data_IF_429172473298
#
_entry.id   IF_429172473298
#
_cell.length_a   1.000
_cell.length_b   1.000
_cell.length_c   1.000
_cell.angle_alpha   90.00
_cell.angle_beta   90.00
_cell.angle_gamma   90.00
#
_symmetry.space_group_name_H-M   'P 1'
#
loop_
_entity.id
_entity.type
_entity.pdbx_description
1 polymer ?
#
# COMPACT_ATOMS: atom_id res chain seq x y z
N UNK A 1 -23.45 50.28 42.45
CA UNK A 1 -23.70 48.79 42.35
C UNK A 1 -23.00 48.64 40.79
N UNK A 2 -22.33 47.06 40.96
CA UNK A 2 -21.77 46.50 39.86
C UNK A 2 -22.11 46.91 38.42
N UNK A 3 -21.17 46.34 37.21
CA UNK A 3 -20.95 45.12 37.54
C UNK A 3 -19.40 45.25 36.34
N UNK A 4 -18.74 44.91 36.36
CA UNK A 4 -17.19 44.77 35.31
C UNK A 4 -17.41 43.37 35.04
N UNK A 5 -16.62 42.92 33.49
CA UNK A 5 -16.12 42.54 32.69
C UNK A 5 -16.75 41.06 32.26
N UNK A 6 -16.53 40.69 30.74
CA UNK A 6 -16.87 39.60 30.14
C UNK A 6 -17.12 39.50 29.11
N UNK A 7 -15.57 39.90 28.27
CA UNK A 7 -15.09 39.23 26.80
C UNK A 7 -14.12 38.53 27.12
N UNK A 8 -14.75 36.86 26.81
CA UNK A 8 -14.45 35.89 26.76
C UNK A 8 -14.06 36.00 25.17
N UNK A 9 -12.18 36.18 24.95
CA UNK A 9 -11.28 36.09 24.21
C UNK A 9 -10.92 35.08 24.51
N UNK A 10 -11.62 33.56 23.42
CA UNK A 10 -11.07 32.43 23.19
C UNK A 10 -9.99 32.54 22.39
N UNK A 11 -8.65 32.81 22.28
CA UNK A 11 -7.91 32.99 21.80
C UNK A 11 -7.42 31.27 21.11
N UNK A 12 -7.89 30.83 20.32
CA UNK A 12 -7.18 29.71 19.54
C UNK A 12 -5.67 29.96 19.78
N UNK A 13 -4.33 29.10 20.42
CA UNK A 13 -3.46 29.79 19.46
C UNK A 13 -3.65 29.45 17.80
N UNK A 14 -2.94 30.06 17.16
CA UNK A 14 -3.03 29.80 15.27
C UNK A 14 -2.58 28.74 15.39
N UNK A 15 -3.15 27.25 14.77
CA UNK A 15 -3.28 26.15 14.77
C UNK A 15 -3.27 26.29 13.35
N UNK A 16 -1.83 26.24 12.51
CA UNK A 16 -1.91 26.37 11.07
C UNK A 16 -1.68 24.82 10.90
N UNK A 17 -3.40 24.07 10.20
CA UNK A 17 -3.50 23.42 10.06
C UNK A 17 -2.55 22.42 9.20
N UNK A 18 -2.15 20.74 9.99
CA UNK A 18 -1.06 20.24 9.52
C UNK A 18 -0.96 20.21 8.26
N UNK A 19 -0.40 20.47 7.38
CA UNK A 19 0.42 21.00 5.68
C UNK A 19 0.06 19.42 4.87
N UNK A 20 -1.19 19.46 4.18
CA UNK A 20 -1.71 18.60 3.38
C UNK A 20 -0.39 18.23 2.50
N UNK A 21 -0.59 16.33 2.26
CA UNK A 21 0.44 15.99 1.75
C UNK A 21 0.41 16.09 0.46
N UNK A 22 1.18 16.34 -0.82
CA UNK A 22 1.46 17.08 -1.99
C UNK A 22 1.36 15.83 -2.88
N UNK A 23 0.17 15.51 -3.66
CA UNK A 23 0.63 14.49 -5.15
C UNK A 23 2.07 14.94 -5.50
N UNK A 24 2.91 13.37 -6.05
CA UNK A 24 3.89 13.16 -6.91
C UNK A 24 3.39 13.16 -8.39
N UNK A 25 3.70 13.98 -9.38
CA UNK A 25 3.01 14.78 -10.32
C UNK A 25 3.70 13.57 -11.49
N UNK A 26 4.94 13.46 -11.01
CA UNK A 26 6.04 12.65 -12.35
C UNK A 26 6.48 11.74 -12.09
N UNK A 27 5.61 10.82 -11.32
CA UNK A 27 6.30 9.77 -10.71
C UNK A 27 6.40 8.37 -11.36
N UNK A 28 7.90 7.97 -11.49
CA UNK A 28 8.17 7.00 -12.37
C UNK A 28 7.64 5.75 -12.13
N UNK A 29 7.44 4.59 -13.01
CA UNK A 29 7.04 3.26 -12.50
C UNK A 29 7.38 2.39 -12.54
N UNK A 30 8.48 1.76 -11.31
CA UNK A 30 9.74 1.12 -10.97
C UNK A 30 9.44 -0.61 -11.40
N UNK A 31 7.95 -0.88 -10.85
CA UNK A 31 7.88 -2.43 -10.79
C UNK A 31 6.58 -2.80 -12.04
N UNK A 32 7.35 -3.60 -12.86
CA UNK A 32 6.22 -3.61 -14.27
C UNK A 32 6.00 -5.46 -14.20
N UNK A 33 6.80 -6.20 -13.34
CA UNK A 33 7.10 -7.59 -13.67
C UNK A 33 6.39 -8.49 -12.65
N UNK A 34 5.87 -9.71 -13.22
CA UNK A 34 5.64 -10.95 -12.32
C UNK A 34 6.42 -11.36 -10.62
N UNK A 35 5.49 -10.88 -10.31
CA UNK A 35 6.81 -11.05 -8.67
C UNK A 35 6.37 -12.42 -8.25
N UNK A 36 7.23 -13.42 -7.82
CA UNK A 36 7.23 -15.08 -7.96
C UNK A 36 8.87 -15.31 -6.79
N UNK A 37 8.21 -15.84 -5.98
CA UNK A 37 9.41 -16.43 -5.16
C UNK A 37 10.36 -15.39 -4.55
N UNK A 38 9.86 -14.19 -4.34
CA UNK A 38 11.12 -12.79 -3.94
C UNK A 38 11.73 -12.29 -5.19
N UNK A 39 11.23 -12.48 -6.84
CA UNK A 39 12.18 -12.77 -7.89
C UNK A 39 11.25 -11.50 -8.72
N UNK A 40 11.83 -11.03 -9.76
CA UNK A 40 10.74 -9.96 -10.70
C UNK A 40 11.13 -11.06 -12.07
N UNK A 41 10.29 -11.25 -12.55
CA UNK A 41 9.84 -12.55 -13.89
C UNK A 41 9.29 -12.41 -15.09
N UNK A 42 10.16 -11.82 -16.32
CA UNK A 42 8.98 -11.99 -17.58
C UNK A 42 8.49 -13.05 -17.36
N UNK A 43 6.42 -12.67 -18.22
CA UNK A 43 5.81 -13.54 -18.83
C UNK A 43 6.37 -14.83 -19.64
N UNK A 44 5.91 -15.98 -19.67
CA UNK A 44 6.26 -16.61 -20.05
C UNK A 44 5.69 -16.91 -21.54
N UNK A 45 4.37 -16.17 -21.62
CA UNK A 45 4.44 -16.07 -23.18
C UNK A 45 4.84 -14.87 -23.44
N UNK A 46 6.19 -13.94 -22.97
CA UNK A 46 6.30 -12.67 -23.14
C UNK A 46 5.60 -11.49 -23.81
N UNK A 47 4.42 -11.60 -23.22
CA UNK A 47 3.51 -10.58 -23.56
C UNK A 47 2.93 -9.26 -22.41
N UNK A 48 3.01 -8.35 -23.19
CA UNK A 48 2.86 -7.27 -21.90
C UNK A 48 1.13 -6.41 -22.21
N UNK A 49 0.57 -6.42 -21.20
CA UNK A 49 -0.56 -5.20 -21.57
C UNK A 49 -0.26 -3.74 -21.26
N UNK A 50 -0.75 -2.96 -21.43
CA UNK A 50 -0.67 -1.39 -21.25
C UNK A 50 -1.77 -1.41 -19.76
N UNK A 51 -1.57 -0.43 -18.69
CA UNK A 51 -2.36 0.30 -18.24
C UNK A 51 -2.30 2.07 -18.45
N UNK A 52 -3.61 1.99 -18.26
CA UNK A 52 -3.82 3.46 -18.68
C UNK A 52 -4.31 4.81 -17.84
N UNK A 53 -3.92 5.81 -17.57
CA UNK A 53 -4.46 6.63 -17.23
C UNK A 53 -5.67 7.34 -16.67
N UNK A 54 -7.28 6.63 -16.49
CA UNK A 54 -8.08 6.77 -16.80
C UNK A 54 -8.78 8.74 -17.34
N UNK A 55 -7.82 9.52 -16.02
CA UNK A 55 -8.01 10.98 -16.24
C UNK A 55 -7.51 11.30 -17.57
N UNK A 56 -6.26 11.09 -18.03
CA UNK A 56 -5.37 11.48 -18.90
C UNK A 56 -6.07 11.10 -20.48
N UNK A 57 -6.38 9.39 -20.11
CA UNK A 57 -6.78 8.10 -21.73
C UNK A 57 -5.15 8.11 -22.06
N UNK A 58 -4.21 8.75 -21.24
CA UNK A 58 -2.60 8.15 -21.73
C UNK A 58 -2.14 7.19 -21.12
N UNK A 59 -1.34 6.42 -21.70
CA UNK A 59 -0.84 4.60 -21.08
C UNK A 59 0.37 5.69 -20.14
N UNK A 60 0.24 4.72 -18.83
CA UNK A 60 1.45 4.68 -17.93
C UNK A 60 2.70 4.18 -18.31
N UNK A 61 2.45 2.67 -18.74
CA UNK A 61 3.43 1.84 -18.77
C UNK A 61 2.68 0.48 -19.36
N UNK A 62 3.79 -0.83 -19.88
CA UNK A 62 3.41 -1.75 -19.89
C UNK A 62 3.74 -2.60 -18.64
N UNK A 63 2.89 -3.83 -18.42
CA UNK A 63 3.03 -4.92 -17.43
C UNK A 63 2.87 -5.91 -18.07
N UNK A 64 3.68 -7.42 -17.79
CA UNK A 64 3.87 -8.06 -17.84
C UNK A 64 2.65 -9.12 -17.61
N UNK A 65 2.23 -9.64 -18.70
CA UNK A 65 0.93 -10.46 -19.11
C UNK A 65 0.74 -11.72 -18.31
N UNK A 66 0.29 -11.88 -16.99
CA UNK A 66 0.44 -13.52 -16.55
C UNK A 66 -0.32 -14.23 -16.87
N UNK A 67 0.04 -15.91 -17.55
CA UNK A 67 -0.80 -16.39 -18.22
C UNK A 67 -1.32 -18.12 -17.17
N UNK A 68 -1.71 -18.78 -17.45
CA UNK A 68 -1.48 -20.30 -16.72
C UNK A 68 -0.17 -21.11 -16.55
N UNK A 69 0.75 -20.76 -17.26
CA UNK A 69 2.31 -21.31 -17.08
C UNK A 69 3.09 -20.27 -15.54
N UNK A 70 2.44 -19.32 -15.74
CA UNK A 70 3.15 -18.18 -14.74
C UNK A 70 2.42 -18.47 -13.39
N UNK A 71 1.04 -18.88 -13.30
CA UNK A 71 0.05 -19.22 -12.36
C UNK A 71 1.08 -20.40 -12.24
N UNK A 72 0.76 -21.57 -12.80
CA UNK A 72 1.33 -22.74 -12.35
C UNK A 72 2.94 -22.44 -11.55
N UNK A 73 3.63 -21.89 -11.90
CA UNK A 73 4.95 -21.28 -11.41
C UNK A 73 4.91 -20.96 -9.92
N UNK A 74 3.34 -20.03 -10.17
CA UNK A 74 3.51 -19.03 -8.58
C UNK A 74 2.91 -20.10 -7.99
N UNK A 75 2.21 -21.04 -7.85
CA UNK A 75 1.37 -21.73 -7.34
C UNK A 75 2.16 -22.80 -6.63
N UNK A 76 3.66 -23.40 -7.44
CA UNK A 76 4.81 -24.21 -7.33
C UNK A 76 5.73 -23.40 -5.87
N UNK A 77 6.11 -22.20 -6.07
CA UNK A 77 6.48 -21.35 -5.25
C UNK A 77 6.06 -21.28 -4.36
N UNK A 78 4.81 -21.01 -3.75
CA UNK A 78 3.58 -20.59 -2.34
C UNK A 78 3.63 -22.45 -2.15
N UNK A 79 3.33 -23.19 -2.59
CA UNK A 79 3.51 -24.85 -2.07
C UNK A 79 4.54 -25.26 -1.23
N UNK A 80 5.49 -24.66 -2.05
CA UNK A 80 7.25 -24.93 -1.31
C UNK A 80 7.39 -24.37 -0.21
N UNK A 81 7.17 -22.68 -0.51
CA UNK A 81 7.09 -21.83 1.24
C UNK A 81 6.37 -22.53 2.32
N UNK A 82 5.23 -23.43 2.13
CA UNK A 82 4.25 -23.53 2.70
C UNK A 82 4.29 -25.06 3.20
N UNK A 83 5.20 -26.14 2.31
CA UNK A 83 5.95 -27.09 2.87
C UNK A 83 6.09 -27.56 4.51
N UNK A 84 6.23 -28.49 4.99
CA UNK A 84 6.38 -29.09 6.61
C UNK A 84 7.84 -28.46 6.78
N UNK A 85 8.31 -28.04 7.64
CA UNK A 85 9.86 -27.85 7.96
C UNK A 85 10.39 -26.61 7.20
N UNK A 86 9.48 -26.10 6.11
CA UNK A 86 10.07 -24.49 5.30
C UNK A 86 10.22 -23.42 6.57
N UNK A 87 10.65 -22.05 6.32
CA UNK A 87 11.27 -21.29 7.08
C UNK A 87 9.75 -20.56 6.92
N UNK A 88 8.72 -20.04 6.56
CA UNK A 88 7.42 -19.77 6.59
C UNK A 88 6.83 -20.55 7.62
N UNK A 89 6.49 -21.95 8.28
CA UNK A 89 5.72 -22.80 8.18
C UNK A 89 6.49 -22.67 9.85
N UNK A 90 7.75 -22.48 10.03
CA UNK A 90 8.34 -22.86 11.07
C UNK A 90 7.98 -21.44 11.70
N UNK A 91 8.02 -20.05 11.26
CA UNK A 91 7.72 -19.04 12.43
C UNK A 91 6.76 -18.88 13.02
N UNK A 92 7.08 -18.26 14.27
CA UNK A 92 5.76 -18.44 15.36
C UNK A 92 4.83 -17.27 14.84
N UNK A 93 3.35 -17.54 15.56
CA UNK A 93 2.63 -16.69 15.44
C UNK A 93 3.19 -14.90 15.88
N UNK A 94 4.13 -14.59 16.60
CA UNK A 94 4.22 -13.72 17.01
C UNK A 94 5.41 -13.20 15.91
N UNK A 95 6.04 -13.51 15.45
CA UNK A 95 7.69 -13.59 14.09
C UNK A 95 6.70 -13.31 12.93
N UNK A 96 5.26 -13.59 12.79
CA UNK A 96 4.93 -13.77 11.55
C UNK A 96 4.07 -11.95 11.52
N UNK A 97 3.67 -11.93 12.60
CA UNK A 97 3.10 -10.71 13.05
C UNK A 97 4.16 -9.10 12.85
N UNK A 98 5.11 -9.74 13.15
CA UNK A 98 6.20 -8.29 13.15
C UNK A 98 6.58 -7.78 11.78
N UNK A 99 6.58 -9.19 10.88
CA UNK A 99 6.78 -8.95 9.66
C UNK A 99 5.80 -8.33 9.01
N UNK A 100 4.18 -8.45 9.73
CA UNK A 100 3.17 -7.31 8.66
C UNK A 100 3.67 -5.79 9.56
N UNK A 101 3.79 -6.24 10.96
CA UNK A 101 3.89 -4.22 11.52
C UNK A 101 5.12 -3.77 10.17
N UNK A 102 6.33 -4.83 9.83
CA UNK A 102 7.39 -4.06 9.29
C UNK A 102 6.98 -3.77 7.95
N UNK A 103 5.98 -4.74 7.14
CA UNK A 103 5.31 -4.53 5.77
C UNK A 103 4.44 -2.87 6.08
N UNK A 104 3.52 -2.41 7.41
CA UNK A 104 2.57 -1.87 7.70
C UNK A 104 3.47 -0.14 7.67
N UNK A 105 4.93 -0.44 8.00
CA UNK A 105 5.68 0.79 8.51
C UNK A 105 6.52 1.59 7.04
N UNK A 106 7.03 0.14 5.86
CA UNK A 106 7.07 0.34 4.79
C UNK A 106 5.95 1.12 3.78
N UNK A 107 4.77 0.70 3.84
CA UNK A 107 3.75 1.53 3.46
C UNK A 107 3.62 2.80 3.89
N UNK A 108 3.78 2.86 5.16
CA UNK A 108 3.74 4.08 5.84
C UNK A 108 4.51 5.43 5.31
N UNK A 109 5.53 4.40 5.43
CA UNK A 109 7.10 5.28 4.70
C UNK A 109 6.69 6.00 3.26
N UNK A 110 5.86 4.68 2.64
CA UNK A 110 5.92 4.70 1.45
C UNK A 110 4.50 5.32 0.31
N UNK A 111 3.86 5.82 1.74
CA UNK A 111 2.60 6.35 1.46
C UNK A 111 2.00 7.60 0.40
N UNK A 112 2.82 8.42 0.47
CA UNK A 112 2.70 9.28 -0.68
C UNK A 112 2.53 9.01 -1.88
N UNK A 113 3.82 8.23 -2.70
CA UNK A 113 3.83 7.50 -3.58
C UNK A 113 2.94 6.04 -4.09
N UNK A 114 2.44 5.35 -3.18
CA UNK A 114 1.55 4.63 -3.62
C UNK A 114 0.18 5.17 -3.32
N UNK A 115 -0.18 6.39 -2.70
CA UNK A 115 -1.18 7.11 -3.44
C UNK A 115 -1.28 7.95 -4.11
N UNK A 116 -0.02 8.37 -4.93
CA UNK A 116 0.18 8.77 -6.38
C UNK A 116 0.55 7.66 -7.64
N UNK A 117 0.24 6.43 -7.38
CA UNK A 117 -0.01 5.73 -7.96
C UNK A 117 -1.52 4.99 -8.37
N UNK A 118 -2.03 5.07 -7.16
CA UNK A 118 -3.26 5.05 -7.06
C UNK A 118 -4.18 5.48 -7.69
N UNK A 119 -4.10 7.18 -7.35
CA UNK A 119 -4.67 8.28 -8.12
C UNK A 119 -4.38 8.05 -9.58
N UNK A 120 -2.94 7.84 -10.10
CA UNK A 120 -2.58 7.87 -11.37
C UNK A 120 -3.07 6.40 -12.19
N UNK A 121 -3.25 5.31 -11.98
CA UNK A 121 -3.94 4.37 -12.58
C UNK A 121 -5.05 4.04 -12.52
N UNK A 122 -5.97 4.71 -11.13
CA UNK A 122 -7.51 4.78 -10.89
C UNK A 122 -8.37 5.80 -11.16
N UNK A 123 -7.87 7.08 -11.11
CA UNK A 123 -8.23 8.16 -11.59
C UNK A 123 -9.08 8.59 -9.99
N UNK A 124 -8.62 8.55 -9.12
CA UNK A 124 -9.35 8.42 -7.74
C UNK A 124 -8.75 10.03 -7.19
N UNK A 125 -9.28 10.40 -6.67
CA UNK A 125 -8.79 12.09 -5.80
C UNK A 125 -7.51 11.05 -5.03
N UNK A 126 -6.25 12.26 -5.07
CA UNK A 126 -5.03 11.99 -4.33
C UNK A 126 -5.00 11.71 -3.03
N UNK A 127 -6.39 12.70 -2.19
CA UNK A 127 -6.59 12.72 -0.98
C UNK A 127 -7.60 11.76 -0.57
N UNK A 128 -8.31 11.37 -0.82
CA UNK A 128 -9.02 10.07 -0.96
C UNK A 128 -8.45 8.63 -1.14
N UNK A 129 -7.46 8.34 -1.92
CA UNK A 129 -6.10 7.15 -2.18
C UNK A 129 -5.16 7.70 -0.35
N UNK A 130 -4.88 8.71 -0.22
CA UNK A 130 -4.16 8.89 1.16
C UNK A 130 -4.89 8.64 2.12
N UNK A 131 -6.21 9.17 2.71
CA UNK A 131 -6.19 9.74 3.70
C UNK A 131 -7.41 8.55 3.84
N UNK A 132 -7.95 7.71 3.17
CA UNK A 132 -8.58 6.68 2.79
C UNK A 132 -8.26 5.35 3.15
N UNK A 133 -7.75 4.92 1.63
CA UNK A 133 -7.40 3.71 1.00
C UNK A 133 -6.15 2.86 1.96
N UNK A 134 -4.83 4.46 1.80
CA UNK A 134 -3.29 3.69 2.51
C UNK A 134 -3.95 3.75 4.11
N UNK A 135 -4.79 5.15 4.58
CA UNK A 135 -5.31 4.33 5.79
C UNK A 135 -5.78 3.21 6.20
N UNK A 136 -6.60 2.55 5.49
CA UNK A 136 -7.24 1.51 5.75
C UNK A 136 -6.38 0.42 5.90
N UNK A 137 -5.08 0.68 4.31
CA UNK A 137 -4.48 -0.90 4.23
C UNK A 137 -3.51 -0.82 5.43
N UNK A 138 -2.60 0.30 6.14
CA UNK A 138 -1.75 0.74 6.70
C UNK A 138 -2.78 0.04 8.54
N UNK A 139 -3.66 0.46 8.54
CA UNK A 139 -4.47 -0.18 9.96
C UNK A 139 -4.74 -1.58 9.96
N UNK A 140 -5.21 -2.24 8.32
CA UNK A 140 -5.47 -3.55 8.24
C UNK A 140 -4.14 -4.66 8.39
N UNK A 141 -2.89 -3.82 8.37
CA UNK A 141 -1.72 -4.90 8.16
C UNK A 141 -1.26 -4.81 9.75
N UNK A 142 -1.52 -3.67 10.78
CA UNK A 142 -1.60 -4.14 11.86
C UNK A 142 -2.51 -4.46 12.60
N UNK A 143 -3.59 -4.54 12.31
CA UNK A 143 -4.66 -5.25 13.20
C UNK A 143 -4.87 -6.81 13.41
N UNK A 144 -4.26 -7.60 11.84
CA UNK A 144 -4.05 -9.40 11.86
C UNK A 144 -3.19 -9.50 12.76
N UNK A 145 -2.31 -8.77 13.72
CA UNK A 145 -1.34 -9.38 14.94
C UNK A 145 -2.72 -9.10 15.77
N UNK A 146 -3.56 -8.51 16.09
CA UNK A 146 -4.52 -8.73 17.72
C UNK A 146 -5.32 -9.92 17.02
N UNK A 147 -5.78 -10.33 16.19
CA UNK A 147 -6.63 -11.64 15.74
C UNK A 147 -6.22 -12.90 15.71
N UNK A 148 -4.48 -12.91 15.39
CA UNK A 148 -3.56 -13.87 15.97
C UNK A 148 -3.25 -14.90 17.15
N UNK A 149 -4.18 -13.85 18.04
CA UNK A 149 -3.77 -14.16 19.28
C UNK A 149 -4.74 -14.94 20.48
N UNK A 150 -5.87 -15.17 19.60
CA UNK A 150 -6.99 -15.13 20.00
C UNK A 150 -7.70 -16.52 19.57
N UNK A 151 -6.88 -18.06 19.39
CA UNK A 151 -7.13 -18.96 19.13
C UNK A 151 -6.28 -20.11 19.90
#
# INVERSE_FOLDING_TARGET
MATANGAVENGQPDRKPPALPRPIRNLEVKFTKIFINNEWHESKSGKKFATCNPSTREQICEVEEGDKPDVDKAVEAAQVAFQRGSPWRRLDALSRGRLLHQLADLVERDRATLAALETMDTGKPFLHAFFIDLEGCIRTLRLIKSSSTKS
#
